data_IF_460002993444
#
_entry.id   IF_460002993444
#
_cell.length_a   1.000
_cell.length_b   1.000
_cell.length_c   1.000
_cell.angle_alpha   90.00
_cell.angle_beta   90.00
_cell.angle_gamma   90.00
#
_symmetry.space_group_name_H-M   'P 1'
#
loop_
_entity.id
_entity.type
_entity.pdbx_description
1 polymer ?
#
# COMPACT_ATOMS: atom_id res chain seq x y z
N UNK A 1 -10.95 8.63 -9.41
CA UNK A 1 -10.70 8.65 -7.99
C UNK A 1 -11.28 10.46 -8.15
N UNK A 2 -10.83 11.13 -8.03
CA UNK A 2 -11.62 12.86 -7.62
C UNK A 2 -13.31 13.09 -7.88
N UNK A 3 -13.81 12.70 -9.20
CA UNK A 3 -14.88 12.50 -9.53
C UNK A 3 -15.69 11.42 -8.98
N UNK A 4 -14.89 10.24 -8.62
CA UNK A 4 -15.63 9.50 -7.87
C UNK A 4 -16.36 10.00 -6.11
N UNK A 5 -15.27 10.77 -5.80
CA UNK A 5 -15.72 11.87 -4.27
C UNK A 5 -17.03 12.37 -4.45
N UNK A 6 -16.58 12.98 -5.51
CA UNK A 6 -18.02 14.21 -6.03
C UNK A 6 -19.11 13.73 -6.55
N UNK A 7 -19.14 12.13 -6.50
CA UNK A 7 -20.37 11.51 -7.37
C UNK A 7 -21.40 11.58 -6.44
N UNK A 8 -22.54 11.76 -6.74
CA UNK A 8 -23.90 12.61 -5.65
C UNK A 8 -24.95 10.93 -5.96
N UNK A 9 -24.56 9.99 -6.92
CA UNK A 9 -26.00 8.63 -6.96
C UNK A 9 -25.23 7.82 -6.68
N UNK A 10 -25.97 6.41 -6.42
CA UNK A 10 -25.31 5.21 -6.19
C UNK A 10 -25.10 4.55 -7.95
N UNK A 11 -25.73 5.06 -8.42
CA UNK A 11 -25.77 4.56 -10.37
C UNK A 11 -23.99 5.23 -10.91
N UNK A 12 -24.07 6.54 -10.16
CA UNK A 12 -22.92 7.11 -11.33
C UNK A 12 -21.56 6.58 -9.98
N UNK A 13 -21.65 6.69 -8.77
CA UNK A 13 -20.29 5.88 -8.07
C UNK A 13 -19.93 4.37 -9.21
N UNK A 14 -20.84 4.16 -9.21
CA UNK A 14 -21.05 2.45 -9.21
C UNK A 14 -20.06 2.42 -10.98
N UNK A 15 -20.48 3.14 -12.07
CA UNK A 15 -19.97 3.55 -13.03
C UNK A 15 -17.99 4.63 -12.62
N UNK A 16 -18.22 5.02 -12.06
CA UNK A 16 -16.51 6.15 -11.85
C UNK A 16 -15.83 4.99 -10.90
N UNK A 17 -16.52 4.24 -10.42
CA UNK A 17 -15.55 3.38 -9.67
C UNK A 17 -15.15 1.94 -10.68
N UNK A 18 -16.03 1.33 -11.59
CA UNK A 18 -15.55 0.86 -13.19
C UNK A 18 -14.36 1.27 -13.66
N UNK A 19 -14.61 2.24 -13.46
CA UNK A 19 -13.56 3.17 -14.75
C UNK A 19 -12.47 3.40 -13.82
N UNK A 20 -12.33 3.49 -12.58
CA UNK A 20 -11.20 3.92 -11.90
C UNK A 20 -10.26 2.20 -11.76
N UNK A 21 -11.25 1.62 -11.63
CA UNK A 21 -10.66 -0.48 -11.89
C UNK A 21 -9.78 -0.23 -13.23
N UNK A 22 -10.62 -0.19 -14.00
CA UNK A 22 -10.33 -0.64 -15.12
C UNK A 22 -8.71 0.34 -15.50
N UNK A 23 -8.76 1.85 -15.31
CA UNK A 23 -7.77 2.04 -15.62
C UNK A 23 -6.25 1.82 -14.59
N UNK A 24 -7.03 1.30 -13.31
CA UNK A 24 -5.93 0.29 -12.51
C UNK A 24 -5.34 -0.83 -13.11
N UNK A 25 -6.42 -1.32 -13.87
CA UNK A 25 -5.38 -2.48 -14.42
C UNK A 25 -4.79 -2.25 -15.76
N UNK A 26 -5.15 -1.75 -16.57
CA UNK A 26 -4.59 -1.22 -17.35
C UNK A 26 -3.21 -0.62 -17.24
N UNK A 27 -2.55 0.36 -16.02
CA UNK A 27 -1.60 0.72 -15.50
C UNK A 27 -0.75 -0.74 -14.47
N UNK A 28 -1.47 -1.22 -14.63
CA UNK A 28 -0.97 -2.75 -13.36
C UNK A 28 -0.44 -4.02 -14.91
N UNK A 29 -1.18 -3.97 -15.82
CA UNK A 29 -0.61 -4.43 -16.74
C UNK A 29 0.49 -4.11 -17.99
N UNK A 30 0.92 -3.38 -17.79
CA UNK A 30 2.43 -2.17 -18.01
C UNK A 30 3.26 -3.50 -17.88
N UNK A 31 3.64 -3.54 -16.43
CA UNK A 31 4.94 -4.30 -15.93
C UNK A 31 4.81 -5.87 -16.25
N UNK A 32 3.50 -6.21 -16.56
CA UNK A 32 3.03 -7.83 -16.97
C UNK A 32 3.36 -7.88 -18.25
N UNK A 33 3.40 -6.93 -19.11
CA UNK A 33 3.44 -6.97 -20.49
C UNK A 33 5.09 -7.09 -21.00
N UNK A 34 5.97 -6.73 -19.50
CA UNK A 34 7.16 -6.43 -20.29
C UNK A 34 7.83 -7.85 -19.40
N UNK A 35 7.02 -8.62 -18.59
CA UNK A 35 7.72 -9.91 -18.42
C UNK A 35 6.97 -11.36 -19.18
N UNK A 36 5.99 -10.91 -19.94
CA UNK A 36 5.43 -12.02 -20.92
C UNK A 36 6.36 -12.42 -22.28
N UNK A 37 6.69 -13.50 -22.41
CA UNK A 37 8.00 -14.03 -23.31
C UNK A 37 6.93 -13.77 -24.89
N UNK A 38 5.23 -13.78 -24.89
CA UNK A 38 5.06 -13.29 -25.96
C UNK A 38 4.41 -12.09 -26.34
N UNK A 39 5.01 -10.85 -25.83
CA UNK A 39 4.95 -9.58 -25.49
C UNK A 39 5.95 -9.11 -26.38
N UNK A 40 4.97 -8.37 -27.30
CA UNK A 40 6.23 -7.71 -28.14
C UNK A 40 7.75 -6.82 -27.65
N UNK A 41 7.06 -6.26 -26.57
CA UNK A 41 7.89 -5.64 -25.59
C UNK A 41 8.41 -6.08 -24.32
N UNK A 42 9.01 -7.70 -24.27
CA UNK A 42 9.47 -8.64 -23.72
C UNK A 42 10.59 -7.93 -23.32
N UNK A 43 10.65 -7.35 -22.00
CA UNK A 43 11.94 -7.24 -21.33
C UNK A 43 11.67 -7.84 -19.81
N UNK A 44 12.11 -8.82 -19.49
CA UNK A 44 12.03 -10.00 -18.23
C UNK A 44 12.64 -8.62 -17.11
N UNK A 45 13.94 -8.28 -17.32
CA UNK A 45 15.06 -7.92 -16.03
C UNK A 45 13.87 -6.60 -15.68
N UNK A 46 12.96 -6.14 -16.37
CA UNK A 46 12.26 -5.12 -16.07
C UNK A 46 11.23 -5.60 -15.24
N UNK A 47 10.55 -6.69 -15.30
CA UNK A 47 9.31 -6.99 -14.71
C UNK A 47 9.82 -7.26 -12.99
N UNK A 48 10.92 -8.48 -13.17
CA UNK A 48 11.66 -8.49 -12.22
C UNK A 48 12.47 -7.51 -11.51
N UNK A 49 12.88 -6.60 -11.74
CA UNK A 49 13.09 -5.26 -10.96
C UNK A 49 12.31 -4.48 -10.02
N UNK A 50 11.13 -4.59 -10.44
CA UNK A 50 9.85 -4.27 -10.13
C UNK A 50 9.18 -4.67 -9.07
N UNK A 51 9.03 -6.04 -9.29
CA UNK A 51 9.08 -7.32 -7.99
C UNK A 51 10.11 -7.23 -6.86
N UNK A 52 11.28 -7.59 -7.31
CA UNK A 52 11.95 -7.38 -6.19
C UNK A 52 12.37 -5.96 -5.32
N UNK A 53 12.04 -4.74 -5.97
CA UNK A 53 11.13 -3.40 -5.65
C UNK A 53 10.29 -3.37 -4.71
N UNK A 54 9.44 -4.23 -5.13
CA UNK A 54 8.23 -4.05 -3.94
C UNK A 54 8.48 -4.62 -2.87
N UNK A 55 9.14 -6.17 -2.98
CA UNK A 55 9.26 -6.98 -2.03
C UNK A 55 10.50 -6.12 -1.11
N UNK A 56 10.84 -5.31 -1.58
CA UNK A 56 12.44 -5.01 -0.81
C UNK A 56 11.59 -3.68 0.08
N UNK A 57 10.58 -2.99 -0.53
CA UNK A 57 10.01 -1.77 0.03
C UNK A 57 9.07 -2.51 1.16
N UNK A 58 8.07 -3.31 0.96
CA UNK A 58 7.68 -4.14 1.68
C UNK A 58 8.26 -4.65 3.18
N UNK A 59 9.48 -5.31 2.98
CA UNK A 59 10.25 -5.81 3.81
C UNK A 59 10.88 -4.46 4.62
N UNK A 60 11.08 -3.68 4.15
CA UNK A 60 11.82 -2.32 4.60
C UNK A 60 10.56 -1.86 5.28
N UNK A 61 9.25 -1.62 5.08
CA UNK A 61 8.37 -0.84 5.73
C UNK A 61 8.40 -1.92 7.00
N UNK A 62 8.12 -3.52 6.89
CA UNK A 62 7.72 -3.86 7.72
C UNK A 62 8.85 -4.25 9.36
N UNK A 63 10.12 -3.85 8.65
CA UNK A 63 11.28 -3.55 9.81
C UNK A 63 11.28 -2.47 10.35
N UNK A 64 11.23 -1.53 9.57
CA UNK A 64 10.78 -0.07 10.31
C UNK A 64 9.12 -0.14 11.16
N UNK A 65 8.52 -0.72 11.04
CA UNK A 65 7.09 -1.00 12.14
C UNK A 65 7.51 -1.56 13.10
N UNK A 66 8.46 -2.59 12.87
CA UNK A 66 8.74 -3.57 14.35
C UNK A 66 10.06 -3.12 14.99
N UNK A 67 10.03 -1.86 14.76
CA UNK A 67 11.27 -1.21 15.41
C UNK A 67 10.51 -0.71 16.70
N UNK A 68 10.83 -0.68 18.03
CA UNK A 68 10.60 -0.26 19.17
C UNK A 68 10.40 1.48 19.28
N UNK A 69 11.85 1.74 18.47
CA UNK A 69 12.10 3.14 18.77
C UNK A 69 10.97 3.99 17.82
N UNK A 70 10.19 3.08 16.55
CA UNK A 70 9.62 4.04 15.89
C UNK A 70 8.01 3.49 16.15
N UNK A 71 8.08 3.21 17.78
CA UNK A 71 6.66 3.26 18.08
C UNK A 71 6.03 3.94 18.43
N UNK A 72 4.20 4.17 18.09
CA UNK A 72 3.77 5.69 18.12
C UNK A 72 3.88 5.96 19.70
N UNK A 73 3.68 4.78 20.63
CA UNK A 73 2.75 4.83 21.67
C UNK A 73 3.69 4.05 23.00
N UNK A 74 4.48 4.80 23.66
CA UNK A 74 5.04 3.67 24.86
C UNK A 74 4.27 3.05 25.23
N UNK A 75 4.74 1.43 25.66
CA UNK A 75 4.39 0.38 26.48
C UNK A 75 2.95 -0.34 25.93
N UNK A 76 2.77 0.48 24.32
CA UNK A 76 1.86 -0.11 23.88
C UNK A 76 2.31 -0.73 22.20
N UNK A 77 2.43 -1.92 22.15
CA UNK A 77 4.17 -2.33 20.86
C UNK A 77 2.54 -2.37 19.61
N UNK A 78 3.27 -1.98 18.79
CA UNK A 78 2.46 -2.15 17.21
C UNK A 78 3.75 -2.99 16.49
N UNK A 79 3.05 -4.55 16.17
CA UNK A 79 4.11 -5.34 15.11
C UNK A 79 3.23 -5.43 14.26
N UNK A 80 3.86 -5.89 12.71
CA UNK A 80 3.28 -6.50 12.22
C UNK A 80 2.95 -8.07 12.04
N UNK A 81 1.80 -8.32 11.65
CA UNK A 81 1.42 -9.53 11.87
C UNK A 81 1.06 -10.43 10.79
N UNK A 82 1.03 -9.90 9.66
CA UNK A 82 0.77 -10.22 8.22
C UNK A 82 1.12 -9.11 6.80
N UNK A 83 1.63 -9.41 6.40
CA UNK A 83 1.74 -8.88 5.09
C UNK A 83 2.00 -9.16 3.81
N UNK A 84 0.72 -9.15 2.48
CA UNK A 84 1.10 -9.36 0.99
C UNK A 84 0.86 -7.93 -0.16
N UNK A 85 1.95 -8.47 -0.59
CA UNK A 85 2.24 -7.55 -2.04
C UNK A 85 2.50 -6.38 -1.52
N UNK A 86 1.67 -5.64 -1.27
CA UNK A 86 1.77 -4.01 -1.15
C UNK A 86 1.16 -3.42 0.02
N UNK A 87 0.75 -4.18 1.08
CA UNK A 87 -0.12 -4.20 2.21
C UNK A 87 0.63 -4.55 3.79
N UNK A 88 0.30 -3.74 4.54
CA UNK A 88 0.57 -4.57 5.86
C UNK A 88 -0.43 -4.81 7.20
N UNK A 89 -0.28 -5.52 7.55
CA UNK A 89 -1.93 -5.50 9.09
C UNK A 89 -0.37 -5.74 10.48
N UNK A 90 -0.97 -4.45 10.66
CA UNK A 90 -0.40 -3.92 11.65
C UNK A 90 -1.18 -4.40 13.74
N UNK A 91 -0.55 -5.09 14.42
CA UNK A 91 -1.27 -5.44 15.63
C UNK A 91 -1.13 -4.44 16.39
N UNK A 92 -1.93 -3.79 16.74
CA UNK A 92 -1.64 -2.61 18.18
C UNK A 92 -2.04 -2.77 19.19
N UNK A 93 -1.12 -3.43 19.55
CA UNK A 93 -1.41 -4.64 21.10
C UNK A 93 -1.75 -3.38 22.35
N UNK A 94 -2.80 -3.23 23.39
CA UNK A 94 -3.85 -2.91 24.23
C UNK A 94 -4.00 -1.28 24.08
N UNK A 95 -3.78 -0.72 22.75
CA UNK A 95 -4.26 0.12 21.95
C UNK A 95 -5.72 0.12 21.72
N UNK A 96 -6.59 1.52 22.74
CA UNK A 96 -8.09 1.56 21.34
C UNK A 96 -8.18 1.52 20.36
N UNK A 97 -9.44 1.72 19.58
CA UNK A 97 -9.50 1.85 17.90
C UNK A 97 -9.07 3.08 17.89
N UNK A 98 -9.32 4.26 18.76
CA UNK A 98 -8.71 5.85 18.68
C UNK A 98 -7.24 5.80 18.19
N UNK A 99 -6.64 5.14 19.21
CA UNK A 99 -5.09 4.92 19.47
C UNK A 99 -4.19 4.22 18.19
N UNK A 100 -5.31 3.06 17.99
CA UNK A 100 -4.77 2.15 16.78
C UNK A 100 -4.80 3.21 15.63
N UNK A 101 -5.92 3.65 15.25
CA UNK A 101 -6.11 4.77 14.31
C UNK A 101 -4.89 5.59 14.14
N UNK A 102 -5.00 6.39 15.15
CA UNK A 102 -3.70 7.16 15.53
C UNK A 102 -2.06 7.10 15.18
N UNK A 103 -2.03 5.65 15.84
CA UNK A 103 -0.65 4.87 15.28
C UNK A 103 -0.62 4.99 13.78
N UNK A 104 -1.72 4.22 13.31
CA UNK A 104 -1.62 3.88 11.89
C UNK A 104 -1.54 5.24 10.79
N UNK A 105 -2.21 6.19 10.91
CA UNK A 105 -1.36 7.74 10.70
C UNK A 105 0.15 7.71 10.77
N UNK A 106 0.34 7.82 12.43
CA UNK A 106 1.59 8.39 12.26
C UNK A 106 3.02 7.01 11.11
N UNK A 107 2.34 6.01 11.53
CA UNK A 107 3.28 4.93 10.73
C UNK A 107 3.26 5.14 9.43
N UNK A 108 1.67 5.58 8.57
CA UNK A 108 1.80 5.40 7.63
C UNK A 108 2.63 6.20 7.05
N UNK A 109 2.95 7.69 7.67
CA UNK A 109 3.59 8.95 7.15
C UNK A 109 5.30 8.75 7.03
N UNK A 110 5.42 8.20 8.10
CA UNK A 110 6.74 7.83 8.67
C UNK A 110 7.34 6.81 7.88
N UNK A 111 6.48 6.06 7.38
CA UNK A 111 7.19 4.72 6.65
C UNK A 111 6.94 5.57 5.05
N UNK A 112 5.67 6.40 4.82
CA UNK A 112 5.92 6.97 2.96
C UNK A 112 7.19 7.68 3.30
N UNK A 113 7.89 8.38 4.41
CA UNK A 113 9.25 9.44 3.89
C UNK A 113 10.41 7.88 4.11
N UNK A 114 10.52 6.97 4.02
CA UNK A 114 11.36 6.05 3.54
C UNK A 114 11.98 5.60 1.84
N UNK A 115 10.64 6.51 1.24
CA UNK A 115 10.86 5.86 -0.06
C UNK A 115 10.79 7.29 -0.63
N UNK A 116 11.15 6.65 -2.18
CA UNK A 116 11.06 8.02 -3.17
C UNK A 116 9.95 8.39 -3.44
N UNK A 117 9.93 9.53 -3.83
CA UNK A 117 8.18 10.06 -4.39
C UNK A 117 8.07 9.65 -6.23
N UNK A 118 6.96 9.07 -6.56
CA UNK A 118 5.57 9.39 -5.65
C UNK A 118 5.09 7.94 -4.93
N UNK A 119 6.16 7.16 -4.45
CA UNK A 119 6.02 6.30 -3.64
C UNK A 119 5.41 6.86 -1.72
N UNK A 120 4.07 5.77 -1.54
CA UNK A 120 3.56 6.32 -0.18
C UNK A 120 2.61 5.08 0.58
N UNK A 121 2.51 4.92 1.79
CA UNK A 121 1.67 4.31 2.50
C UNK A 121 0.55 5.03 3.08
N UNK A 122 -0.31 4.42 2.95
CA UNK A 122 -1.61 5.00 3.72
C UNK A 122 -2.09 3.74 4.55
N UNK A 123 -3.05 4.67 5.45
CA UNK A 123 -3.79 3.87 6.25
C UNK A 123 -5.38 3.60 5.47
N UNK A 124 -5.62 2.00 5.62
CA UNK A 124 -6.76 1.79 4.40
C UNK A 124 -8.21 0.99 5.54
N UNK A 125 -8.01 0.22 6.51
CA UNK A 125 -8.78 0.29 7.26
C UNK A 125 -8.15 -0.43 9.16
N UNK A 126 -9.03 -0.68 9.80
CA UNK A 126 -8.98 -0.78 10.90
C UNK A 126 -10.30 -1.92 11.45
N UNK A 127 -9.38 -3.16 11.54
CA UNK A 127 -10.27 -4.48 11.88
C UNK A 127 -10.08 -4.57 13.30
#
# INVERSE_FOLDING_TARGET
>A
KKQLKSAKGPKERMILDGRQKALKLCANAVYGFTGTNASKVFVPALAETVVITGVSQLLTAAQATNNPENNPIKDKPARVIYGDTDSLMVKCTGQSIKEARATGIRLSRLLSDLFPEPCSMKLESIF
#
